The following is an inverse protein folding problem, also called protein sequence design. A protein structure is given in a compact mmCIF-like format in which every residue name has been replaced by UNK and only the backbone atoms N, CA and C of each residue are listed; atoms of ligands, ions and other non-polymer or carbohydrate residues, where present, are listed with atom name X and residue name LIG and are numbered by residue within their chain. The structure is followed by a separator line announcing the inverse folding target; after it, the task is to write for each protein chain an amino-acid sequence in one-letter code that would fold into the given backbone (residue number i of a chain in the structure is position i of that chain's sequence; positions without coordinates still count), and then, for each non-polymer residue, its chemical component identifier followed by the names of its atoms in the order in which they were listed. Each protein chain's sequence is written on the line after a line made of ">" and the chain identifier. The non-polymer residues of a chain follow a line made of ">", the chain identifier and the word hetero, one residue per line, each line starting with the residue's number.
data_IF_999716896109
#
_entry.id   IF_999716896109
#
_cell.length_a   1.000
_cell.length_b   1.000
_cell.length_c   1.000
_cell.angle_alpha   90.00
_cell.angle_beta   90.00
_cell.angle_gamma   90.00
#
_symmetry.space_group_name_H-M   'P 1'
#
loop_
_entity.id
_entity.type
_entity.pdbx_description
1 polymer ?
#
# COMPACT_ATOMS: atom_id res chain seq x y z
N UNK A 1 -6.32 21.05 -5.78
CA UNK A 1 -7.22 20.07 -5.39
C UNK A 1 -5.58 18.94 -5.81
N UNK A 2 -5.03 18.17 -4.58
CA UNK A 2 -3.79 17.22 -4.99
C UNK A 2 -4.79 16.05 -5.93
N UNK A 3 -4.33 15.86 -7.16
CA UNK A 3 -4.68 15.30 -7.89
C UNK A 3 -3.94 13.53 -7.41
N UNK A 4 -5.56 13.07 -7.12
CA UNK A 4 -5.33 11.71 -6.64
C UNK A 4 -5.74 10.91 -8.03
N UNK A 5 -3.77 10.51 -8.29
CA UNK A 5 -3.34 9.92 -9.62
C UNK A 5 -3.83 8.31 -9.78
N UNK A 6 -4.72 8.90 -10.84
CA UNK A 6 -5.34 7.52 -11.47
C UNK A 6 -4.15 6.42 -12.04
N UNK A 7 -4.33 5.36 -12.08
CA UNK A 7 -3.36 4.71 -12.56
C UNK A 7 -2.84 4.95 -13.85
N UNK A 8 -1.78 6.17 -13.87
CA UNK A 8 -1.35 6.83 -15.21
C UNK A 8 -0.21 5.58 -15.93
N UNK A 9 -0.47 5.15 -16.38
CA UNK A 9 0.88 4.39 -17.52
C UNK A 9 1.78 5.03 -17.77
N UNK A 10 2.99 4.12 -16.78
CA UNK A 10 4.21 4.94 -17.01
C UNK A 10 5.26 3.85 -17.14
N UNK A 11 6.53 4.49 -18.03
CA UNK A 11 7.27 3.49 -18.25
C UNK A 11 8.91 3.30 -17.15
N UNK A 12 8.21 4.56 -16.44
CA UNK A 12 9.23 4.14 -15.05
C UNK A 12 9.39 2.82 -14.01
N UNK A 13 10.51 2.78 -13.99
CA UNK A 13 10.48 1.68 -13.46
C UNK A 13 10.34 1.36 -12.35
N UNK A 14 10.76 2.18 -11.14
CA UNK A 14 10.69 2.63 -10.33
C UNK A 14 8.89 2.57 -9.76
N UNK A 15 8.29 3.13 -10.87
CA UNK A 15 6.83 3.36 -9.98
C UNK A 15 6.38 1.72 -10.56
N UNK A 16 7.09 1.40 -11.25
CA UNK A 16 5.88 -0.47 -11.63
C UNK A 16 6.52 -0.89 -10.36
N UNK A 17 7.32 -0.96 -9.63
CA UNK A 17 7.94 -1.51 -8.83
C UNK A 17 7.55 -0.94 -7.35
N UNK A 18 7.05 -0.28 -7.08
CA UNK A 18 6.67 0.86 -5.68
C UNK A 18 5.05 -0.08 -6.05
N UNK A 19 4.30 0.21 -7.25
CA UNK A 19 2.71 -0.13 -7.42
C UNK A 19 2.79 -1.60 -7.32
N UNK A 20 3.61 -2.87 -7.53
CA UNK A 20 3.91 -4.21 -6.91
C UNK A 20 3.49 -4.16 -5.44
N UNK A 21 4.82 -3.33 -5.33
CA UNK A 21 4.73 -4.13 -3.75
C UNK A 21 3.73 -2.74 -3.08
N UNK A 22 2.91 -2.23 -3.28
CA UNK A 22 1.64 -2.02 -2.56
C UNK A 22 1.10 -3.34 -2.71
N UNK A 23 1.00 -3.72 -3.72
CA UNK A 23 -0.32 -5.11 -3.98
C UNK A 23 0.63 -6.00 -2.86
N UNK A 24 1.34 -6.58 -2.66
CA UNK A 24 2.29 -7.34 -1.95
C UNK A 24 2.21 -6.86 0.08
N UNK A 25 2.05 -5.74 -0.05
CA UNK A 25 1.56 -5.35 1.13
C UNK A 25 -0.21 -5.47 1.36
N UNK A 26 -1.08 -5.27 0.56
CA UNK A 26 -2.40 -5.77 0.82
C UNK A 26 -2.23 -6.86 1.04
N UNK A 27 -1.64 -8.10 0.29
CA UNK A 27 -1.79 -9.03 0.59
C UNK A 27 -1.45 -9.74 1.33
N UNK A 28 -0.19 -9.44 2.17
CA UNK A 28 0.03 -9.50 3.68
C UNK A 28 -0.61 -9.35 4.30
N UNK A 29 -1.45 -7.97 4.64
CA UNK A 29 -1.85 -7.64 5.48
C UNK A 29 -3.00 -8.19 5.39
N UNK A 30 -3.73 -8.62 4.32
CA UNK A 30 -4.93 -9.80 4.40
C UNK A 30 -4.90 -11.07 4.99
N UNK A 31 -3.25 -11.12 4.62
CA UNK A 31 -2.93 -12.76 5.46
C UNK A 31 -3.29 -12.84 6.74
N UNK A 32 -2.44 -12.04 7.85
CA UNK A 32 -2.17 -11.57 8.62
C UNK A 32 -3.29 -10.89 9.60
N UNK A 33 -4.04 -10.32 9.34
CA UNK A 33 -4.93 -9.51 9.65
C UNK A 33 -6.64 -9.58 8.66
N UNK A 34 -7.16 -11.14 8.54
CA UNK A 34 -8.36 -11.73 7.75
C UNK A 34 -9.21 -10.66 8.23
N UNK A 35 -10.00 -10.54 7.28
CA UNK A 35 -10.89 -9.57 7.02
C UNK A 35 -11.21 -7.57 7.02
N UNK A 36 -9.91 -7.39 6.75
CA UNK A 36 -9.56 -6.05 6.68
C UNK A 36 -9.70 -5.79 4.81
N UNK A 37 -10.29 -4.36 5.35
CA UNK A 37 -10.85 -3.88 3.94
C UNK A 37 -9.87 -3.26 3.82
N UNK A 38 -9.36 -2.71 2.24
CA UNK A 38 -8.57 -2.48 1.74
C UNK A 38 -9.46 -0.89 0.54
N UNK A 39 -9.05 0.06 -0.02
CA UNK A 39 -9.33 0.98 -1.05
C UNK A 39 -8.79 1.13 -1.53
N UNK A 40 -7.28 2.19 -1.76
CA UNK A 40 -6.65 2.59 -2.69
C UNK A 40 -5.04 2.06 -2.44
N UNK A 41 -3.98 2.07 -3.07
CA UNK A 41 -2.90 1.77 -2.96
C UNK A 41 -1.55 2.51 -4.10
N UNK A 42 -1.75 3.43 -4.31
CA UNK A 42 -1.10 3.92 -5.73
C UNK A 42 0.64 4.10 -5.06
N UNK A 43 1.52 4.04 -6.01
CA UNK A 43 2.73 4.60 -5.71
C UNK A 43 2.71 5.76 -5.95
N UNK A 44 3.84 6.73 -5.21
CA UNK A 44 3.54 7.63 -5.49
C UNK A 44 5.38 8.14 -5.66
N UNK A 45 4.89 9.23 -5.83
CA UNK A 45 6.50 10.01 -6.44
C UNK A 45 7.13 10.60 -5.80
N UNK A 46 6.62 12.33 -5.11
CA UNK A 46 7.03 12.71 -3.66
C UNK A 46 6.11 13.04 -2.72
N UNK A 47 6.66 12.56 -1.42
CA UNK A 47 7.92 11.78 -1.39
C UNK A 47 8.08 10.29 -2.32
N UNK A 48 8.97 10.09 -2.55
CA UNK A 48 9.27 8.63 -3.69
C UNK A 48 8.63 7.72 -2.66
N UNK A 49 8.15 6.71 -3.12
CA UNK A 49 7.35 5.28 -1.93
C UNK A 49 5.72 4.70 -2.58
N UNK A 50 5.12 4.44 -2.14
CA UNK A 50 3.94 4.07 -1.92
C UNK A 50 3.09 4.08 -0.86
N UNK A 51 2.03 3.83 -0.58
CA UNK A 51 1.16 3.64 0.50
C UNK A 51 -0.17 3.07 0.88
N UNK A 52 -0.98 2.19 1.07
CA UNK A 52 -2.72 1.77 1.25
C UNK A 52 -3.15 1.96 2.41
N UNK A 53 -4.25 2.35 2.30
CA UNK A 53 -6.01 2.70 3.00
C UNK A 53 -6.01 1.29 3.24
N UNK A 54 -6.11 0.93 4.57
CA UNK A 54 -6.73 0.12 5.43
C UNK A 54 -7.33 0.37 6.09
N UNK A 55 -8.99 -0.59 6.62
CA UNK A 55 -9.96 -0.64 7.30
C UNK A 55 -9.57 -1.81 8.29
N UNK A 56 -8.95 -1.53 9.22
CA UNK A 56 -8.64 -2.56 10.43
C UNK A 56 -9.91 -2.82 11.18
N UNK A 57 -10.12 -3.43 11.20
CA UNK A 57 -11.44 -4.54 12.56
C UNK A 57 -10.29 -3.49 14.13
N UNK A 58 -9.45 -3.71 14.32
CA UNK A 58 -8.82 -2.93 15.39
C UNK A 58 -7.60 -2.27 14.80
N UNK A 59 -7.45 -1.29 15.37
CA UNK A 59 -5.99 -0.37 15.49
C UNK A 59 -4.45 -0.97 15.54
N UNK A 60 -3.90 -1.13 14.39
CA UNK A 60 -2.64 -1.58 14.49
C UNK A 60 -1.49 -0.75 15.30
N UNK A 61 -0.52 -0.75 15.61
CA UNK A 61 0.44 -0.18 16.22
C UNK A 61 1.69 -0.33 15.51
N UNK A 62 2.93 0.48 15.81
CA UNK A 62 4.11 0.74 15.41
C UNK A 62 4.86 -0.99 15.46
N UNK A 63 4.73 -1.59 16.50
CA UNK A 63 4.85 -3.07 16.96
C UNK A 63 4.94 -4.18 16.21
N UNK A 64 3.52 -3.91 15.53
CA UNK A 64 3.03 -4.63 14.33
C UNK A 64 2.99 -4.66 12.96
N UNK A 65 4.20 -3.55 12.41
CA UNK A 65 4.72 -3.20 11.25
C UNK A 65 5.98 -4.26 11.01
N UNK A 66 6.40 -4.49 11.95
CA UNK A 66 7.53 -5.70 11.57
C UNK A 66 7.16 -6.91 11.38
N UNK A 67 6.02 -7.25 11.58
CA UNK A 67 5.04 -8.64 10.94
C UNK A 67 5.07 -8.54 9.55
N UNK A 68 3.91 -7.24 8.73
CA UNK A 68 3.59 -6.91 8.14
C UNK A 68 4.95 -6.79 7.13
N UNK A 69 6.12 -6.58 7.45
CA UNK A 69 7.19 -5.80 6.47
C UNK A 69 8.40 -7.07 6.28
N UNK A 70 8.10 -8.55 7.30
CA UNK A 70 8.86 -9.73 7.07
C UNK A 70 9.02 -10.33 5.75
#
# INVERSE_FOLDING_TARGET
>A
MPEYGDHEPTDDPLQILRHSTAHLLAAAVTELYPGTKYAIGPAIKEPPGFYYDFDFAEPISESDLRAIES
#
